data_IF_677028657558
#
_entry.id   IF_677028657558
#
_cell.length_a   1.000
_cell.length_b   1.000
_cell.length_c   1.000
_cell.angle_alpha   90.00
_cell.angle_beta   90.00
_cell.angle_gamma   90.00
#
_symmetry.space_group_name_H-M   'P 1'
#
loop_
_entity.id
_entity.type
_entity.pdbx_description
1 polymer ?
#
# COMPACT_ATOMS: atom_id res chain seq x y z
N UNK A 1 72.68 17.02 17.22
CA UNK A 1 71.62 17.32 17.74
C UNK A 1 71.07 18.83 17.62
N UNK A 2 69.77 18.66 17.44
CA UNK A 2 68.65 17.46 17.01
C UNK A 2 68.65 17.58 15.39
N UNK A 3 67.76 16.29 14.65
CA UNK A 3 66.90 15.71 15.32
C UNK A 3 65.61 16.49 14.97
N UNK A 4 64.28 15.99 14.23
CA UNK A 4 63.29 15.27 14.58
C UNK A 4 62.84 15.14 12.54
N UNK A 5 62.49 14.01 12.59
CA UNK A 5 61.32 13.27 12.40
C UNK A 5 60.21 12.79 11.09
N UNK A 6 61.03 11.79 10.44
CA UNK A 6 60.42 11.20 9.16
C UNK A 6 59.88 9.79 10.32
N UNK A 7 58.29 9.89 10.22
CA UNK A 7 57.72 9.18 10.99
C UNK A 7 57.02 7.43 10.04
N UNK A 8 57.24 6.36 10.27
CA UNK A 8 57.48 5.53 9.23
C UNK A 8 55.46 5.03 9.32
N UNK A 9 55.55 4.33 7.82
CA UNK A 9 53.79 4.20 8.16
C UNK A 9 53.36 3.36 8.67
N UNK A 10 52.17 3.27 9.60
CA UNK A 10 51.76 2.40 10.59
C UNK A 10 51.26 1.16 10.07
N UNK A 11 51.50 0.15 10.28
CA UNK A 11 51.32 -1.17 10.03
C UNK A 11 49.85 -1.46 10.78
N UNK A 12 48.72 -2.40 9.61
CA UNK A 12 47.95 -2.80 9.99
C UNK A 12 47.64 -3.55 11.18
N UNK A 13 46.46 -3.86 11.93
CA UNK A 13 46.62 -4.32 13.29
C UNK A 13 46.01 -5.85 12.78
N UNK A 14 47.05 -6.96 13.50
CA UNK A 14 46.55 -8.17 12.71
C UNK A 14 46.35 -8.87 14.58
N UNK A 15 45.29 -9.49 14.52
CA UNK A 15 44.87 -10.03 15.45
C UNK A 15 45.44 -11.33 15.80
N UNK A 16 46.15 -11.38 17.05
CA UNK A 16 46.95 -12.95 17.16
C UNK A 16 45.70 -13.52 17.86
N UNK A 17 45.96 -14.92 18.21
CA UNK A 17 45.33 -15.82 18.72
C UNK A 17 46.69 -16.43 19.58
N UNK A 18 46.51 -16.22 20.64
CA UNK A 18 47.76 -16.54 22.04
C UNK A 18 47.22 -17.85 23.02
N UNK A 19 47.81 -18.94 22.53
CA UNK A 19 47.61 -19.98 24.47
C UNK A 19 48.17 -18.65 25.32
N UNK A 20 48.15 -19.42 26.55
CA UNK A 20 48.23 -19.08 27.87
C UNK A 20 49.64 -19.16 28.24
N UNK A 21 51.01 -18.99 27.22
CA UNK A 21 52.12 -18.77 26.95
C UNK A 21 52.51 -17.78 25.52
N UNK A 22 53.23 -16.84 26.08
CA UNK A 22 53.23 -15.97 25.17
C UNK A 22 54.14 -15.82 24.11
N UNK A 23 54.76 -17.08 24.10
CA UNK A 23 55.84 -17.41 22.96
C UNK A 23 55.87 -18.12 21.82
N UNK A 24 54.43 -18.23 21.43
CA UNK A 24 53.46 -19.12 20.39
C UNK A 24 52.55 -18.77 19.81
N UNK A 25 52.60 -17.61 19.36
CA UNK A 25 51.85 -17.09 18.19
C UNK A 25 51.73 -17.22 16.69
N UNK A 26 50.77 -17.90 16.26
CA UNK A 26 50.64 -17.81 15.11
C UNK A 26 50.09 -17.07 14.45
N UNK A 27 50.64 -16.13 13.48
CA UNK A 27 49.96 -15.63 12.05
C UNK A 27 48.73 -16.13 11.62
N UNK A 28 47.39 -16.09 12.00
CA UNK A 28 46.27 -16.76 10.92
C UNK A 28 46.99 -15.70 9.86
N UNK A 29 46.64 -16.87 9.05
CA UNK A 29 46.62 -16.33 7.22
C UNK A 29 44.81 -16.15 7.41
N UNK A 30 45.08 -14.57 7.30
CA UNK A 30 43.72 -14.18 7.02
C UNK A 30 42.77 -14.79 5.96
N UNK A 31 43.09 -15.73 5.06
CA UNK A 31 42.08 -16.49 4.46
C UNK A 31 41.56 -17.62 5.35
N UNK A 32 41.33 -17.66 6.24
CA UNK A 32 40.83 -18.29 7.24
C UNK A 32 39.47 -17.72 8.48
N UNK A 33 39.50 -16.11 8.15
CA UNK A 33 37.90 -15.73 8.06
C UNK A 33 37.42 -16.25 6.45
N UNK A 34 37.17 -17.43 6.26
CA UNK A 34 36.88 -17.93 5.34
C UNK A 34 34.94 -17.26 5.45
N UNK A 35 34.85 -16.46 4.83
CA UNK A 35 33.86 -15.22 4.41
C UNK A 35 33.04 -16.78 3.16
N UNK A 36 32.65 -17.72 4.04
CA UNK A 36 32.59 -19.10 3.48
C UNK A 36 31.77 -19.92 4.36
N UNK A 37 31.08 -19.23 5.40
CA UNK A 37 29.37 -19.49 5.23
C UNK A 37 28.73 -18.94 3.56
N UNK A 38 28.79 -20.11 2.88
CA UNK A 38 28.39 -19.90 1.87
C UNK A 38 27.54 -19.30 1.74
N UNK A 39 26.25 -18.18 1.03
CA UNK A 39 25.29 -17.23 1.08
C UNK A 39 24.45 -18.17 0.46
N UNK A 40 23.99 -19.23 0.83
CA UNK A 40 22.75 -20.17 0.44
C UNK A 40 21.79 -19.65 0.80
N UNK A 41 21.50 -18.87 1.88
CA UNK A 41 20.28 -17.85 2.18
C UNK A 41 20.30 -16.32 1.20
N UNK A 42 21.47 -15.89 0.32
CA UNK A 42 21.11 -15.38 -0.29
C UNK A 42 20.56 -15.53 -1.83
N UNK A 43 20.42 -16.68 -2.52
CA UNK A 43 20.07 -17.30 -3.83
C UNK A 43 18.74 -17.63 -3.23
N UNK A 44 18.30 -17.95 -1.96
CA UNK A 44 17.39 -18.93 -1.95
C UNK A 44 16.12 -17.48 -1.32
N UNK A 45 16.44 -16.45 -0.78
CA UNK A 45 16.04 -15.39 -0.65
C UNK A 45 15.67 -14.50 -1.77
N UNK A 46 16.92 -14.55 -2.49
CA UNK A 46 16.41 -13.87 -3.76
C UNK A 46 15.75 -14.85 -4.49
N UNK A 47 15.22 -16.07 -5.02
CA UNK A 47 14.41 -16.93 -5.88
C UNK A 47 13.11 -16.44 -5.17
N UNK A 48 12.57 -16.76 -3.90
CA UNK A 48 11.62 -16.79 -3.23
C UNK A 48 11.34 -15.23 -2.87
N UNK A 49 12.18 -14.69 -2.82
CA UNK A 49 11.74 -13.00 -3.25
C UNK A 49 11.14 -12.63 -4.69
N UNK A 50 11.98 -12.66 -5.74
CA UNK A 50 11.54 -12.96 -7.14
C UNK A 50 10.31 -13.66 -7.56
N UNK A 51 10.18 -15.45 -6.85
CA UNK A 51 9.14 -15.76 -7.17
C UNK A 51 7.52 -14.93 -6.33
N UNK A 52 7.84 -14.25 -5.10
CA UNK A 52 6.61 -13.66 -4.36
C UNK A 52 6.20 -12.32 -5.49
N UNK A 53 7.26 -11.51 -5.56
CA UNK A 53 7.03 -10.47 -5.63
C UNK A 53 6.59 -10.84 -7.35
N UNK A 54 7.00 -11.70 -8.16
CA UNK A 54 6.01 -11.94 -10.12
C UNK A 54 4.95 -12.46 -9.33
N UNK A 55 4.48 -13.43 -8.59
CA UNK A 55 3.50 -13.66 -8.05
C UNK A 55 2.17 -12.49 -7.79
N UNK A 56 2.88 -11.68 -6.83
CA UNK A 56 1.97 -10.35 -6.85
C UNK A 56 1.78 -9.82 -7.51
N UNK A 57 2.69 -8.87 -8.77
CA UNK A 57 2.59 -8.42 -9.66
C UNK A 57 1.57 -9.11 -11.04
N UNK A 58 1.91 -10.70 -11.28
CA UNK A 58 0.99 -10.98 -11.74
C UNK A 58 -0.23 -11.14 -11.81
N UNK A 59 -0.53 -11.66 -10.12
CA UNK A 59 -1.73 -11.36 -9.43
C UNK A 59 -2.74 -10.23 -9.41
N UNK A 60 -1.79 -9.09 -9.40
CA UNK A 60 -2.29 -7.57 -9.13
C UNK A 60 -2.52 -7.23 -10.38
N UNK A 61 -2.02 -7.60 -11.42
CA UNK A 61 -2.17 -7.39 -13.26
C UNK A 61 -3.53 -7.92 -13.94
N UNK A 62 -3.46 -9.08 -13.60
CA UNK A 62 -4.58 -9.84 -13.81
C UNK A 62 -6.03 -9.87 -13.42
N UNK A 63 -5.75 -9.97 -11.92
CA UNK A 63 -6.75 -9.73 -10.73
C UNK A 63 -7.62 -8.62 -11.36
N UNK A 64 -7.19 -7.57 -10.83
CA UNK A 64 -7.22 -5.86 -11.24
C UNK A 64 -7.79 -5.51 -12.42
N UNK A 65 -7.25 -5.89 -13.64
CA UNK A 65 -7.31 -5.83 -14.99
C UNK A 65 -8.94 -6.56 -15.61
N UNK A 66 -9.11 -8.00 -15.05
CA UNK A 66 -10.58 -8.65 -15.33
C UNK A 66 -11.19 -7.80 -14.14
N UNK A 67 -11.42 -7.28 -13.13
CA UNK A 67 -12.27 -6.45 -12.67
C UNK A 67 -12.97 -5.81 -13.05
N UNK A 68 -11.81 -4.57 -13.55
CA UNK A 68 -12.40 -3.57 -14.73
C UNK A 68 -12.81 -3.56 -15.89
N UNK A 69 -12.94 -5.26 -16.49
CA UNK A 69 -13.21 -5.18 -17.72
C UNK A 69 -14.82 -6.28 -17.42
N UNK A 70 -14.32 -6.84 -15.91
CA UNK A 70 -15.92 -7.28 -16.43
C UNK A 70 -17.01 -6.30 -15.97
N UNK A 71 -16.80 -4.99 -15.12
CA UNK A 71 -17.43 -4.36 -14.49
C UNK A 71 -17.50 -3.31 -15.91
N UNK A 72 -16.44 -3.25 -16.72
CA UNK A 72 -16.93 -2.44 -17.82
C UNK A 72 -17.81 -2.69 -19.02
N UNK A 73 -18.07 -4.15 -18.81
CA UNK A 73 -18.47 -5.19 -20.06
C UNK A 73 -20.05 -5.37 -19.50
N UNK A 74 -20.32 -5.33 -18.03
CA UNK A 74 -21.62 -5.65 -17.53
C UNK A 74 -22.53 -4.33 -16.92
N UNK A 75 -23.24 -3.87 -18.09
CA UNK A 75 -24.01 -2.92 -17.65
C UNK A 75 -24.84 -2.67 -16.38
N UNK A 76 -25.17 -3.94 -15.88
CA UNK A 76 -25.99 -4.49 -14.65
C UNK A 76 -24.77 -4.29 -13.56
N UNK A 77 -23.88 -4.34 -13.83
CA UNK A 77 -22.62 -3.73 -12.63
C UNK A 77 -22.31 -2.47 -12.48
N UNK A 78 -22.98 -1.42 -13.71
CA UNK A 78 -22.79 -0.02 -12.92
C UNK A 78 -23.41 0.83 -12.15
N UNK A 79 -22.97 0.33 -11.09
CA UNK A 79 -23.90 1.21 -9.51
C UNK A 79 -22.23 1.87 -9.01
N UNK A 80 -22.59 3.08 -7.92
CA UNK A 80 -21.83 3.38 -7.33
C UNK A 80 -20.63 2.66 -6.48
N UNK A 81 -21.11 1.72 -6.06
CA UNK A 81 -20.12 0.85 -5.64
C UNK A 81 -18.84 -0.04 -6.38
N UNK A 82 -19.39 -0.39 -7.29
CA UNK A 82 -18.67 -1.23 -8.62
C UNK A 82 -17.65 0.12 -9.52
N UNK A 83 -17.85 1.19 -9.33
CA UNK A 83 -17.48 2.43 -9.73
C UNK A 83 -16.38 2.60 -8.69
N UNK A 84 -16.36 2.84 -7.40
CA UNK A 84 -15.26 3.02 -6.58
C UNK A 84 -14.90 1.32 -6.70
N UNK A 85 -14.79 0.56 -6.72
CA UNK A 85 -14.14 -0.55 -6.62
C UNK A 85 -13.33 -0.44 -7.93
N UNK A 86 -14.13 -0.17 -8.97
CA UNK A 86 -12.90 -0.15 -10.04
C UNK A 86 -12.10 0.70 -10.08
N UNK A 87 -12.07 2.43 -9.44
CA UNK A 87 -11.34 3.12 -9.18
C UNK A 87 -10.14 2.57 -8.16
N UNK A 88 -10.40 1.98 -7.08
CA UNK A 88 -9.20 0.67 -6.21
C UNK A 88 -8.96 -0.21 -7.21
N UNK A 89 -9.10 -0.76 -8.37
CA UNK A 89 -8.43 -1.33 -8.92
C UNK A 89 -7.61 -0.89 -10.29
N UNK A 90 -7.64 0.36 -10.29
CA UNK A 90 -6.62 1.78 -11.42
C UNK A 90 -5.48 1.86 -10.14
N UNK A 91 -5.58 2.09 -8.73
CA UNK A 91 -4.67 2.58 -7.83
C UNK A 91 -3.74 1.59 -7.78
N UNK A 92 -4.07 0.06 -7.72
CA UNK A 92 -3.25 -1.30 -7.59
C UNK A 92 -2.72 -1.24 -8.93
N UNK A 93 -3.47 -1.45 -9.92
CA UNK A 93 -2.70 -1.26 -11.12
C UNK A 93 -1.23 -0.56 -11.23
N UNK A 94 -1.51 0.75 -11.05
CA UNK A 94 -0.53 1.58 -11.07
C UNK A 94 0.46 1.14 -10.50
N UNK A 95 0.04 0.63 -9.14
CA UNK A 95 1.26 0.17 -7.97
C UNK A 95 2.09 -1.14 -8.33
N UNK A 96 1.09 -2.25 -9.19
CA UNK A 96 1.83 -3.35 -9.72
C UNK A 96 2.36 -2.88 -10.94
N UNK A 97 2.33 -1.99 -11.55
CA UNK A 97 3.23 -1.97 -13.06
C UNK A 97 4.36 -0.84 -12.86
N UNK A 98 4.45 0.30 -11.77
CA UNK A 98 5.15 1.58 -11.48
C UNK A 98 5.83 1.04 -10.64
N UNK A 99 5.48 0.54 -9.43
CA UNK A 99 5.88 0.94 -7.81
C UNK A 99 6.76 -1.07 -7.65
N UNK A 100 6.14 -1.74 -8.16
CA UNK A 100 6.86 -3.32 -7.51
C UNK A 100 7.47 -3.32 -8.07
N UNK A 101 7.94 -3.82 -9.52
CA UNK A 101 9.13 -3.76 -10.36
C UNK A 101 10.40 -2.86 -10.16
N UNK A 102 9.81 -1.79 -10.33
CA UNK A 102 11.13 -0.87 -9.72
C UNK A 102 11.72 -1.24 -8.65
N UNK A 103 10.85 -1.28 -7.58
CA UNK A 103 11.28 -1.19 -6.23
C UNK A 103 12.06 -2.61 -6.12
N UNK A 104 11.36 -3.71 -6.32
CA UNK A 104 12.54 -4.90 -6.83
C UNK A 104 13.42 -5.50 -7.23
N UNK A 105 13.40 -4.64 -8.68
CA UNK A 105 14.95 -4.38 -9.24
C UNK A 105 15.92 -3.18 -8.42
N UNK A 106 15.45 -2.26 -7.44
CA UNK A 106 16.63 -1.41 -6.53
C UNK A 106 16.78 -2.20 -5.21
N UNK A 107 15.62 -3.26 -5.10
CA UNK A 107 16.02 -4.00 -3.56
C UNK A 107 17.16 -4.92 -4.31
N UNK A 108 17.00 -5.47 -4.94
CA UNK A 108 17.96 -6.72 -5.92
C UNK A 108 19.61 -6.25 -6.38
N UNK A 109 19.38 -5.29 -7.00
CA UNK A 109 20.51 -3.94 -7.27
C UNK A 109 21.43 -3.16 -6.50
N UNK A 110 20.70 -2.94 -5.08
CA UNK A 110 21.04 -1.78 -4.33
C UNK A 110 21.61 -0.72 -4.63
N UNK A 111 21.20 -0.35 -6.12
CA UNK A 111 21.67 0.82 -6.71
C UNK A 111 20.62 1.33 -7.39
N UNK A 112 20.42 2.54 -7.59
CA UNK A 112 19.33 2.78 -8.66
C UNK A 112 19.75 3.17 -9.78
N UNK A 113 19.25 2.40 -11.05
CA UNK A 113 19.13 2.29 -12.61
C UNK A 113 18.86 3.41 -13.41
N UNK A 114 17.19 3.51 -12.81
CA UNK A 114 16.84 4.22 -13.74
C UNK A 114 16.33 5.58 -13.83
N UNK A 115 17.38 6.17 -13.72
CA UNK A 115 17.60 8.06 -13.77
C UNK A 115 16.48 8.73 -12.61
N UNK A 116 16.62 9.89 -12.75
CA UNK A 116 16.05 10.92 -11.93
C UNK A 116 14.47 10.88 -11.83
N UNK A 117 14.10 11.00 -13.08
CA UNK A 117 12.34 11.30 -13.01
C UNK A 117 11.84 9.85 -12.78
N UNK A 118 12.06 8.56 -13.05
CA UNK A 118 11.26 7.68 -12.38
C UNK A 118 11.65 7.23 -10.79
N UNK A 119 12.79 8.18 -9.81
CA UNK A 119 12.90 8.02 -8.97
C UNK A 119 11.80 8.45 -7.80
N UNK A 120 11.76 9.93 -8.90
CA UNK A 120 10.20 10.50 -8.40
C UNK A 120 9.37 10.59 -8.58
N UNK A 121 8.86 9.67 -9.74
CA UNK A 121 7.42 9.08 -9.73
C UNK A 121 7.08 7.55 -9.12
N UNK A 122 7.80 6.77 -8.70
CA UNK A 122 8.09 5.34 -8.16
C UNK A 122 7.66 6.45 -6.68
N UNK A 123 8.25 7.06 -6.07
CA UNK A 123 7.99 7.74 -5.22
C UNK A 123 6.06 8.35 -4.65
N UNK A 124 6.18 8.78 -5.93
CA UNK A 124 4.67 10.00 -6.45
C UNK A 124 3.76 9.03 -6.17
N UNK A 125 3.89 7.67 -7.60
CA UNK A 125 2.67 6.96 -7.63
C UNK A 125 2.43 5.87 -6.48
N UNK A 126 3.80 5.75 -5.87
CA UNK A 126 3.36 4.41 -4.31
C UNK A 126 1.94 5.18 -3.31
N UNK A 127 2.77 6.44 -3.23
CA UNK A 127 2.02 7.28 -2.29
C UNK A 127 0.78 8.02 -2.24
N UNK A 128 0.59 7.94 -3.70
CA UNK A 128 -0.81 8.57 -4.20
C UNK A 128 -1.77 7.36 -4.25
N UNK A 129 -1.03 5.77 -4.98
CA UNK A 129 -2.01 4.65 -5.26
C UNK A 129 -2.32 4.48 -3.53
N UNK A 130 -1.23 4.40 -2.95
CA UNK A 130 -2.10 3.87 -1.14
C UNK A 130 -3.22 4.82 -0.64
N UNK A 131 -3.18 6.13 -0.98
CA UNK A 131 -3.92 6.98 -0.71
C UNK A 131 -5.26 6.87 -0.95
N UNK A 132 -5.13 7.01 -2.64
CA UNK A 132 -6.58 6.72 -3.48
C UNK A 132 -7.19 5.22 -2.98
N UNK A 133 -6.62 4.22 -2.45
CA UNK A 133 -7.05 3.08 -2.44
C UNK A 133 -7.84 2.97 -0.87
N UNK A 134 -7.20 3.95 0.24
CA UNK A 134 -7.78 3.79 1.41
C UNK A 134 -8.47 4.45 1.53
N UNK A 135 -8.85 6.13 0.49
CA UNK A 135 -9.97 7.58 0.61
C UNK A 135 -11.19 6.76 -0.19
N UNK A 136 -10.75 5.63 -1.56
CA UNK A 136 -12.00 4.65 -2.24
C UNK A 136 -12.58 3.60 -1.08
N UNK A 137 -11.73 3.06 -0.04
CA UNK A 137 -12.31 2.12 1.13
C UNK A 137 -13.28 2.77 1.82
N UNK A 138 -13.08 4.16 2.09
CA UNK A 138 -14.07 5.10 2.99
C UNK A 138 -15.12 5.42 2.20
N UNK A 139 -15.02 6.27 1.07
CA UNK A 139 -16.57 5.87 0.27
C UNK A 139 -16.99 4.73 0.08
N UNK A 140 -16.72 3.68 -0.13
CA UNK A 140 -17.51 2.09 0.04
C UNK A 140 -17.89 2.16 1.23
N UNK A 141 -17.36 2.44 2.12
CA UNK A 141 -18.02 2.04 3.74
C UNK A 141 -19.17 2.93 3.64
N UNK A 142 -19.10 4.42 3.75
CA UNK A 142 -20.18 6.10 3.76
C UNK A 142 -21.65 5.13 2.76
N UNK A 143 -21.37 4.81 1.55
CA UNK A 143 -21.94 4.38 0.76
C UNK A 143 -22.93 3.39 0.95
N UNK A 144 -22.35 2.13 1.88
CA UNK A 144 -22.72 1.19 2.10
C UNK A 144 -23.66 1.03 3.77
N UNK A 145 -23.14 2.06 4.43
CA UNK A 145 -23.44 3.01 5.59
C UNK A 145 -24.90 3.67 5.14
N UNK A 146 -25.08 4.49 4.49
CA UNK A 146 -26.35 5.04 3.67
C UNK A 146 -27.28 3.79 3.26
N UNK A 147 -26.81 3.42 2.62
CA UNK A 147 -28.02 1.98 1.75
C UNK A 147 -28.77 1.58 2.97
N UNK A 148 -27.77 1.27 4.11
CA UNK A 148 -28.82 0.30 5.41
C UNK A 148 -29.40 1.05 6.00
N UNK A 149 -28.76 2.57 6.58
CA UNK A 149 -29.19 3.50 7.11
C UNK A 149 -31.13 3.82 6.98
N UNK A 150 -31.10 4.67 4.97
CA UNK A 150 -31.96 4.71 4.25
C UNK A 150 -32.24 3.86 3.16
N UNK A 151 -32.75 3.05 3.28
CA UNK A 151 -33.37 2.13 2.52
C UNK A 151 -33.96 2.55 2.11
N UNK A 152 -35.07 3.05 1.93
CA UNK A 152 -36.25 3.65 0.69
C UNK A 152 -35.85 5.45 0.15
N UNK A 153 -34.53 6.17 1.07
CA UNK A 153 -34.53 7.27 0.49
C UNK A 153 -33.28 7.77 -0.23
N UNK A 154 -32.50 6.74 -0.22
CA UNK A 154 -30.90 6.99 -0.64
C UNK A 154 -30.99 6.24 -2.19
N UNK A 155 -30.48 7.42 -2.84
CA UNK A 155 -30.14 6.60 -4.19
C UNK A 155 -29.00 6.90 -4.28
N UNK A 156 -28.22 6.44 -4.46
CA UNK A 156 -26.78 6.49 -4.70
C UNK A 156 -26.62 7.37 -6.14
N UNK A 157 -26.37 8.33 -6.57
CA UNK A 157 -25.67 9.37 -7.77
C UNK A 157 -24.42 8.88 -8.15
N UNK A 158 -24.31 8.60 -9.39
CA UNK A 158 -22.43 8.13 -9.97
C UNK A 158 -22.22 9.19 -10.34
N UNK A 159 -22.70 10.40 -10.67
CA UNK A 159 -22.31 11.81 -10.73
C UNK A 159 -21.57 12.43 -9.06
N UNK A 160 -21.93 12.03 -8.17
CA UNK A 160 -21.30 11.78 -6.97
C UNK A 160 -20.24 11.11 -6.61
N UNK A 161 -20.10 9.89 -7.25
CA UNK A 161 -19.15 9.15 -7.17
C UNK A 161 -18.10 9.55 -7.74
N UNK A 162 -18.32 9.92 -9.13
CA UNK A 162 -17.13 10.29 -9.99
C UNK A 162 -16.31 11.83 -9.14
N UNK A 163 -17.20 12.74 -9.11
CA UNK A 163 -17.47 14.00 -8.31
C UNK A 163 -15.90 13.28 -6.69
N UNK A 164 -16.16 12.30 -6.23
CA UNK A 164 -16.12 11.52 -5.33
C UNK A 164 -14.62 11.24 -5.54
N UNK A 165 -14.10 10.45 -6.22
CA UNK A 165 -13.38 9.89 -7.10
C UNK A 165 -11.95 10.83 -7.33
N UNK A 166 -12.94 11.96 -7.81
CA UNK A 166 -11.94 13.59 -8.83
C UNK A 166 -11.55 14.06 -7.21
N UNK A 167 -12.05 14.00 -6.39
CA UNK A 167 -11.31 14.13 -5.08
C UNK A 167 -10.45 13.52 -4.03
N UNK A 168 -10.61 12.70 -4.54
CA UNK A 168 -9.65 11.50 -4.31
C UNK A 168 -8.58 11.47 -4.62
N UNK A 169 -8.40 11.84 -5.81
CA UNK A 169 -6.70 11.67 -6.59
C UNK A 169 -6.76 12.91 -6.49
N UNK A 170 -7.32 14.37 -7.09
CA UNK A 170 -6.72 15.65 -6.47
C UNK A 170 -6.25 15.60 -4.62
N UNK A 171 -6.76 15.01 -3.44
CA UNK A 171 -6.31 14.80 -2.45
C UNK A 171 -5.16 14.12 -2.35
N UNK A 172 -4.99 12.91 -2.68
CA UNK A 172 -3.80 11.82 -2.85
C UNK A 172 -2.27 12.42 -3.76
N UNK A 173 -3.03 13.53 -4.89
CA UNK A 173 -2.02 14.00 -5.17
C UNK A 173 -1.13 14.82 -4.66
N UNK A 174 -2.15 15.88 -4.29
CA UNK A 174 -1.64 16.96 -2.84
C UNK A 174 -0.86 16.33 -1.84
N UNK A 175 -1.23 15.24 -1.37
CA UNK A 175 -0.61 14.79 0.22
C UNK A 175 1.06 13.70 -0.75
N UNK A 176 0.68 13.39 -2.06
CA UNK A 176 2.22 12.51 -2.12
C UNK A 176 3.23 13.91 -3.06
N UNK A 177 2.75 15.14 -2.76
CA UNK A 177 3.31 16.00 -3.99
C UNK A 177 5.05 16.14 -2.97
N UNK A 178 4.82 16.19 -1.78
CA UNK A 178 6.25 16.38 -0.89
C UNK A 178 7.48 15.18 -1.03
N UNK A 179 6.75 14.24 -1.17
CA UNK A 179 7.56 12.73 -1.65
C UNK A 179 8.00 13.02 -2.80
N UNK A 180 7.59 13.36 -4.06
CA UNK A 180 7.93 13.71 -5.31
C UNK A 180 9.14 14.83 -5.14
N UNK A 181 8.73 16.06 -4.46
CA UNK A 181 10.04 16.79 -4.00
C UNK A 181 10.98 16.68 -3.18
N UNK A 182 11.40 15.46 -3.12
CA UNK A 182 12.13 15.43 -2.03
C UNK A 182 12.64 14.12 -1.88
N UNK A 183 12.49 13.07 -3.00
CA UNK A 183 12.91 12.22 -3.84
C UNK A 183 13.62 12.64 -4.80
N UNK A 184 15.21 12.15 -4.01
CA UNK A 184 16.51 12.62 -4.59
C UNK A 184 17.56 11.27 -5.39
N UNK A 185 17.72 11.36 -6.39
CA UNK A 185 18.97 10.37 -7.16
C UNK A 185 19.95 11.26 -6.38
N UNK A 186 20.88 10.34 -5.46
CA UNK A 186 22.63 10.68 -4.95
C UNK A 186 23.34 9.68 -4.79
N UNK A 187 24.69 9.97 -4.59
CA UNK A 187 26.22 8.81 -4.33
C UNK A 187 25.94 9.20 -2.75
N UNK A 188 25.65 10.12 -1.90
CA UNK A 188 25.84 10.43 -0.64
C UNK A 188 25.94 9.98 0.15
N UNK A 189 25.30 8.83 0.60
CA UNK A 189 24.94 7.22 1.33
C UNK A 189 25.51 6.42 0.86
N UNK A 190 26.45 6.57 -0.16
CA UNK A 190 26.90 5.57 -0.87
C UNK A 190 28.90 5.92 -0.45
N UNK A 191 29.02 6.89 -0.15
CA UNK A 191 30.36 7.51 0.02
C UNK A 191 30.77 7.65 1.77
N UNK A 192 29.16 7.29 2.08
CA UNK A 192 29.51 7.00 3.96
C UNK A 192 29.91 5.53 3.99
N UNK A 193 30.32 4.55 3.35
CA UNK A 193 30.21 3.42 3.69
C UNK A 193 31.66 3.24 3.98
N UNK A 194 31.71 1.88 4.60
CA UNK A 194 33.22 1.74 4.77
C UNK A 194 34.05 1.32 3.59
N UNK A 195 35.31 1.60 3.42
CA UNK A 195 36.35 1.67 2.61
C UNK A 195 36.53 0.68 1.71
N UNK A 196 36.12 -0.86 2.44
CA UNK A 196 35.71 -2.28 1.69
C UNK A 196 34.64 -2.16 0.87
N UNK A 197 33.40 -1.30 0.60
CA UNK A 197 31.85 -1.23 -0.12
C UNK A 197 32.56 -0.21 -1.40
N UNK A 198 33.45 0.42 -0.46
CA UNK A 198 33.79 1.88 -1.51
C UNK A 198 33.65 1.58 -3.38
N UNK A 199 34.53 0.49 -3.44
CA UNK A 199 35.08 0.30 -4.82
C UNK A 199 33.80 -0.91 -5.50
N UNK A 200 33.39 -1.53 -4.73
CA UNK A 200 31.79 -2.28 -5.22
C UNK A 200 30.52 -1.21 -5.68
N UNK A 201 30.75 0.44 -4.80
CA UNK A 201 29.52 1.08 -5.52
C UNK A 201 30.48 2.41 -6.12
N UNK A 202 31.10 2.86 -6.63
CA UNK A 202 32.31 3.36 -7.24
C UNK A 202 31.44 3.64 -8.58
N UNK A 203 30.61 5.09 -8.34
CA UNK A 203 30.22 5.56 -9.42
C UNK A 203 28.43 4.70 -9.97
N UNK A 204 27.85 4.13 -8.52
CA UNK A 204 26.34 4.37 -8.50
C UNK A 204 25.70 4.98 -7.56
N UNK A 205 24.07 5.54 -7.64
CA UNK A 205 23.93 6.19 -7.08
C UNK A 205 22.45 5.62 -6.50
N UNK A 206 21.40 5.84 -5.35
CA UNK A 206 20.86 5.53 -5.02
C UNK A 206 19.26 6.60 -5.02
N UNK A 207 18.51 6.03 -5.29
CA UNK A 207 16.78 7.07 -4.53
C UNK A 207 16.80 6.42 -2.65
N UNK A 208 16.73 8.25 -2.22
CA UNK A 208 16.43 8.57 -1.26
C UNK A 208 15.37 9.78 -1.43
N UNK A 209 15.17 10.12 0.16
CA UNK A 209 13.92 11.47 0.50
C UNK A 209 15.42 12.29 1.41
N UNK A 210 15.09 13.35 0.42
CA UNK A 210 16.73 14.19 1.35
C UNK A 210 15.29 15.31 2.12
N UNK A 211 14.90 14.89 3.05
CA UNK A 211 14.31 16.23 3.70
C UNK A 211 14.90 17.46 4.82
N UNK A 212 13.80 18.63 4.06
CA UNK A 212 14.95 19.55 4.92
C UNK A 212 15.24 19.46 6.63
N UNK A 213 14.96 18.72 7.35
CA UNK A 213 14.96 18.61 8.71
C UNK A 213 14.44 17.49 9.19
N UNK A 214 14.99 16.69 10.05
CA UNK A 214 14.15 15.26 10.42
C UNK A 214 12.91 15.69 11.47
N UNK A 215 12.89 16.60 11.77
CA UNK A 215 11.32 17.24 12.37
C UNK A 215 10.02 17.31 11.22
N UNK A 216 10.94 17.95 10.34
CA UNK A 216 9.70 17.74 8.74
C UNK A 216 9.03 16.80 8.91
N UNK A 217 10.21 15.49 8.37
CA UNK A 217 9.90 14.40 8.19
C UNK A 217 9.12 13.71 8.88
N UNK A 218 9.54 13.12 10.40
CA UNK A 218 8.90 13.24 11.32
C UNK A 218 7.24 13.77 11.29
N UNK A 219 6.96 15.10 11.40
CA UNK A 219 5.83 15.28 11.60
C UNK A 219 4.62 15.03 10.15
N UNK A 220 5.83 15.20 9.11
CA UNK A 220 4.56 14.65 8.09
C UNK A 220 4.27 13.13 7.81
N UNK A 221 5.19 12.40 7.83
CA UNK A 221 5.25 10.64 8.05
C UNK A 221 4.00 10.60 9.24
N UNK A 222 4.05 11.11 10.45
CA UNK A 222 3.80 10.42 11.53
C UNK A 222 1.86 11.16 11.16
N UNK A 223 2.05 12.52 10.58
CA UNK A 223 0.22 13.31 10.26
C UNK A 223 -0.42 12.75 8.74
N UNK A 224 0.18 11.66 7.99
CA UNK A 224 0.12 10.92 7.20
C UNK A 224 -0.40 9.69 7.28
N UNK A 225 0.44 9.12 8.44
CA UNK A 225 -0.06 8.02 8.96
C UNK A 225 -1.10 7.90 10.19
N UNK A 226 -1.59 8.79 11.04
CA UNK A 226 -2.58 9.21 11.26
C UNK A 226 -3.86 9.44 10.93
N UNK A 227 -3.44 10.31 9.21
CA UNK A 227 -4.96 10.73 8.41
C UNK A 227 -5.08 10.29 7.62
N UNK A 228 -4.18 9.26 7.60
CA UNK A 228 -4.49 8.65 5.81
C UNK A 228 -4.72 6.55 6.26
N UNK A 229 -4.04 6.46 7.10
CA UNK A 229 -4.20 5.23 7.75
C UNK A 229 -5.17 5.08 9.03
N UNK A 230 -4.45 5.57 10.61
CA UNK A 230 -5.76 5.63 11.39
C UNK A 230 -6.84 5.92 11.86
N UNK A 231 -7.11 7.57 11.53
CA UNK A 231 -8.27 7.46 10.91
C UNK A 231 -9.18 7.04 10.14
N UNK A 232 -9.07 6.55 8.89
CA UNK A 232 -9.97 5.98 7.71
C UNK A 232 -10.15 4.80 8.25
N UNK A 233 -8.85 3.91 8.80
CA UNK A 233 -9.20 2.87 9.02
C UNK A 233 -10.20 2.41 10.81
N UNK A 234 -10.02 2.81 11.20
CA UNK A 234 -10.90 3.53 12.45
C UNK A 234 -12.59 3.62 11.98
N UNK A 235 -12.45 4.63 11.48
CA UNK A 235 -13.92 5.13 10.46
C UNK A 235 -14.39 3.67 9.97
N UNK A 236 -13.83 3.27 9.14
CA UNK A 236 -14.20 2.27 8.45
C UNK A 236 -14.38 0.81 9.13
N UNK A 237 -13.73 0.86 10.03
CA UNK A 237 -14.16 -0.22 11.31
C UNK A 237 -15.58 -0.21 12.14
N UNK A 238 -15.89 1.63 12.56
CA UNK A 238 -17.09 1.98 13.31
C UNK A 238 -18.49 1.63 12.51
N UNK A 239 -17.97 1.68 10.98
CA UNK A 239 -19.32 2.33 9.91
C UNK A 239 -19.35 0.73 9.64
N UNK A 240 -18.70 -0.11 9.47
CA UNK A 240 -19.06 -1.70 9.52
C UNK A 240 -19.31 -2.63 10.95
N UNK A 241 -18.92 -1.84 12.26
CA UNK A 241 -19.30 -2.61 13.48
C UNK A 241 -21.09 -2.25 13.48
N UNK A 242 -21.29 -0.92 13.41
CA UNK A 242 -22.79 -0.33 13.01
C UNK A 242 -23.49 -1.12 12.29
N UNK A 243 -23.05 -0.97 10.90
CA UNK A 243 -23.54 -2.16 9.75
C UNK A 243 -24.29 -3.69 10.09
N UNK A 244 -23.11 -4.48 11.01
CA UNK A 244 -23.38 -5.60 12.03
C UNK A 244 -23.82 -5.75 12.63
N UNK A 245 -24.11 -4.78 13.78
CA UNK A 245 -25.47 -5.09 14.95
C UNK A 245 -26.12 -4.18 14.56
N UNK A 246 -27.36 -5.50 14.93
CA UNK A 246 -28.26 -4.79 14.18
C UNK A 246 -28.83 -4.76 14.98
N UNK A 247 -29.70 -2.93 15.10
CA UNK A 247 -30.76 -2.95 16.03
C UNK A 247 -32.25 -3.48 15.80
N UNK A 248 -32.55 -4.19 16.97
CA UNK A 248 -32.86 -5.44 16.95
C UNK A 248 -34.41 -4.55 16.56
N UNK A 249 -35.00 -3.77 16.23
CA UNK A 249 -35.90 -3.17 15.33
C UNK A 249 -35.74 -3.18 13.70
N UNK A 250 -34.63 -3.26 13.06
CA UNK A 250 -34.60 -3.18 11.39
C UNK A 250 -34.84 -4.23 11.13
N UNK A 251 -34.41 -5.76 11.29
CA UNK A 251 -35.26 -6.83 10.83
C UNK A 251 -36.63 -6.82 10.77
N UNK A 252 -37.52 -6.19 11.26
CA UNK A 252 -39.01 -6.30 11.08
C UNK A 252 -39.69 -5.62 10.29
N UNK A 253 -38.52 -4.46 9.05
CA UNK A 253 -38.67 -3.89 8.35
C UNK A 253 -38.63 -4.18 6.94
N UNK A 254 -37.36 -5.11 7.24
CA UNK A 254 -37.29 -6.21 5.31
C UNK A 254 -38.32 -6.94 5.47
N UNK A 255 -39.35 -7.07 5.86
CA UNK A 255 -40.42 -8.47 5.38
C UNK A 255 -40.86 -7.78 3.53
N UNK A 256 -40.65 -8.44 2.63
CA UNK A 256 -40.68 -8.12 0.93
C UNK A 256 -42.29 -8.06 1.18
N UNK A 257 -42.56 -6.31 0.39
CA UNK A 257 -43.88 -6.47 -0.47
C UNK A 257 -43.14 -6.69 -1.80
N UNK A 258 -44.18 -7.19 -2.57
CA UNK A 258 -44.86 -7.97 -3.00
C UNK A 258 -44.03 -8.71 -4.42
N UNK A 259 -44.77 -9.90 -4.79
CA UNK A 259 -44.71 -11.04 -5.96
C UNK A 259 -46.06 -11.55 -6.10
N UNK A 260 -47.56 -11.43 -6.41
CA UNK A 260 -47.87 -12.14 -6.82
C UNK A 260 -48.33 -13.24 -6.91
N UNK A 261 -49.25 -14.10 -6.04
CA UNK A 261 -50.18 -15.44 -6.32
C UNK A 261 -51.41 -15.00 -6.48
N UNK A 262 -51.39 -15.55 -8.14
CA UNK A 262 -52.70 -15.24 -8.88
C UNK A 262 -53.28 -16.71 -8.24
N UNK A 263 -54.35 -16.49 -7.50
CA UNK A 263 -55.46 -17.90 -7.54
C UNK A 263 -56.34 -17.65 -6.86
N UNK A 264 -57.93 -16.86 -7.19
CA UNK A 264 -59.39 -17.02 -7.08
C UNK A 264 -59.79 -16.37 -6.94
N UNK A 265 -60.78 -15.46 -7.26
CA UNK A 265 -62.10 -14.86 -7.15
C UNK A 265 -62.91 -16.24 -5.71
N UNK A 266 -63.70 -15.29 -4.65
CA UNK A 266 -64.52 -15.99 -3.88
C UNK A 266 -65.57 -14.79 -4.30
N UNK A 267 -66.63 -15.34 -5.01
CA UNK A 267 -67.38 -14.58 -5.48
C UNK A 267 -68.59 -14.21 -4.61
N UNK A 268 -69.20 -13.47 -4.30
CA UNK A 268 -69.75 -12.70 -2.71
C UNK A 268 -71.04 -13.39 -2.42
N UNK A 269 -71.46 -12.90 -1.87
CA UNK A 269 -72.48 -13.53 -1.06
C UNK A 269 -73.12 -11.89 0.25
N UNK A 270 -73.98 -11.30 -0.52
CA UNK A 270 -75.13 -11.00 0.08
C UNK A 270 -75.11 -10.28 1.74
N UNK A 271 -76.01 -9.33 2.42
CA UNK A 271 -77.15 -8.41 1.47
C UNK A 271 -76.73 -7.43 2.11
N UNK A 272 -77.37 -6.09 2.07
CA UNK A 272 -77.94 -4.60 2.25
C UNK A 272 -79.40 -4.83 2.88
N UNK A 273 -79.32 -4.65 4.40
CA UNK A 273 -81.07 -4.41 4.96
C UNK A 273 -81.33 -5.00 6.49
N UNK A 274 -81.34 -4.37 7.18
CA UNK A 274 -82.09 -3.63 7.95
C UNK A 274 -82.30 -3.24 9.17
N UNK A 275 -82.54 -1.66 9.82
CA UNK A 275 -83.17 -1.13 10.49
C UNK A 275 -83.92 -2.25 11.97
N UNK A 276 -84.05 -1.29 13.11
CA UNK A 276 -84.88 -1.75 14.09
C UNK A 276 -84.86 -2.81 15.48
N UNK A 277 -84.46 -1.96 16.06
CA UNK A 277 -85.01 -2.14 17.77
C UNK A 277 -85.23 -3.38 18.19
N UNK A 278 -84.85 -3.40 19.78
CA UNK A 278 -84.96 -4.08 21.20
C UNK A 278 -84.68 -5.34 20.88
#
# INVERSE_FOLDING_TARGET
>A
MPDSAFSPPVPPIAALNCSLDLSNCSLMNFSVITYGDECYGSHSLFVVMAIAYSAVVLLGIVGNLALILVIGRQRELHNVTNVLIANLSVSDLLMALVCLPFTFIYTFMDHWVFGAVMCKLNSLVQCCSVSVSIFSLVLIAIERHQLILHPRGWKPSLNHACLGISLTWALATLTATPFLLFSRVTDAPLKQLPSVFQEQYRGKVVCVEEWPSREIKLTYTTGMLVLQYITPLTFIFICYLKTMYPRSGFLNYCQPMETNCSTRKVGGMYDSKSKLDE
#
